data_IF_686295283224
#
_entry.id   IF_686295283224
#
_cell.length_a   1.000
_cell.length_b   1.000
_cell.length_c   1.000
_cell.angle_alpha   90.00
_cell.angle_beta   90.00
_cell.angle_gamma   90.00
#
_symmetry.space_group_name_H-M   'P 1'
#
loop_
_entity.id
_entity.type
_entity.pdbx_description
1 polymer ?
#
# COMPACT_ATOMS: atom_id res chain seq x y z
N UNK A 1 -50.97 -28.67 -17.68
CA UNK A 1 -50.03 -29.11 -18.03
C UNK A 1 -48.45 -27.90 -17.98
N UNK A 2 -47.65 -27.75 -16.86
CA UNK A 2 -46.84 -26.84 -16.90
C UNK A 2 -45.87 -27.04 -18.00
N UNK A 3 -45.54 -26.11 -19.20
CA UNK A 3 -44.36 -25.79 -20.04
C UNK A 3 -43.87 -25.17 -19.39
N UNK A 4 -42.47 -25.36 -18.43
CA UNK A 4 -41.24 -24.08 -18.47
C UNK A 4 -40.62 -23.81 -19.34
N UNK A 5 -41.26 -22.19 -19.37
CA UNK A 5 -40.12 -21.65 -20.45
C UNK A 5 -39.07 -21.58 -19.60
N UNK A 6 -37.66 -21.95 -20.32
CA UNK A 6 -36.13 -22.02 -20.02
C UNK A 6 -35.52 -20.44 -20.12
N UNK A 7 -35.59 -19.97 -19.20
CA UNK A 7 -34.74 -18.84 -19.19
C UNK A 7 -33.22 -19.09 -19.35
N UNK A 8 -33.22 -18.06 -21.33
CA UNK A 8 -31.90 -18.88 -21.57
C UNK A 8 -31.37 -16.77 -21.18
N UNK A 9 -30.94 -16.39 -20.30
CA UNK A 9 -30.66 -15.16 -19.87
C UNK A 9 -29.39 -15.20 -18.40
N UNK A 10 -28.31 -16.82 -19.00
CA UNK A 10 -27.65 -16.87 -17.58
C UNK A 10 -26.61 -17.33 -18.43
N UNK A 11 -26.03 -16.72 -19.70
CA UNK A 11 -24.58 -16.47 -20.42
C UNK A 11 -24.11 -15.30 -20.81
N UNK A 12 -24.35 -14.24 -19.87
CA UNK A 12 -24.40 -12.71 -21.12
C UNK A 12 -23.64 -11.79 -20.03
N UNK A 13 -23.91 -11.72 -18.69
CA UNK A 13 -23.83 -11.17 -17.72
C UNK A 13 -22.20 -11.80 -16.57
N UNK A 14 -21.19 -12.22 -17.42
CA UNK A 14 -19.41 -12.08 -16.64
C UNK A 14 -18.33 -11.35 -17.64
N UNK A 15 -18.71 -10.37 -17.82
CA UNK A 15 -17.82 -9.67 -19.09
C UNK A 15 -17.25 -8.52 -18.51
N UNK A 16 -18.05 -7.87 -17.56
CA UNK A 16 -17.64 -6.34 -17.40
C UNK A 16 -16.63 -7.11 -15.73
N UNK A 17 -15.68 -6.24 -15.58
CA UNK A 17 -14.61 -6.08 -15.15
C UNK A 17 -13.24 -6.72 -14.81
N UNK A 18 -12.99 -6.36 -15.69
CA UNK A 18 -11.33 -7.37 -15.49
C UNK A 18 -9.97 -6.26 -16.45
N UNK A 19 -10.51 -5.18 -16.35
CA UNK A 19 -9.15 -3.99 -16.82
C UNK A 19 -9.04 -2.60 -16.19
N UNK A 20 -9.27 -2.92 -14.82
CA UNK A 20 -8.59 -1.97 -13.84
C UNK A 20 -7.76 -2.38 -12.98
N UNK A 21 -6.37 -1.79 -13.46
CA UNK A 21 -5.12 -2.33 -12.57
C UNK A 21 -5.25 -2.27 -10.70
N UNK A 22 -5.78 -2.60 -10.04
CA UNK A 22 -5.04 -2.31 -8.72
C UNK A 22 -4.17 -1.49 -8.18
N UNK A 23 -4.29 -0.77 -7.38
CA UNK A 23 -2.59 -0.51 -6.58
C UNK A 23 -2.42 -1.48 -5.52
N UNK A 24 -1.42 -2.30 -5.52
CA UNK A 24 -0.42 -3.05 -4.83
C UNK A 24 -1.30 -2.34 -3.19
N UNK A 25 -1.76 -3.49 -2.55
CA UNK A 25 -2.10 -3.31 -0.87
C UNK A 25 -1.02 -3.71 0.37
N UNK A 26 -0.28 -3.41 0.95
CA UNK A 26 0.70 -4.21 1.60
C UNK A 26 0.09 -4.53 3.04
N UNK A 27 0.40 -5.17 3.70
CA UNK A 27 -0.19 -5.41 5.24
C UNK A 27 0.51 -4.75 6.14
N UNK A 28 2.30 -4.05 5.82
CA UNK A 28 2.45 -2.47 6.48
C UNK A 28 2.43 -1.50 5.85
N UNK A 29 1.00 -1.05 5.37
CA UNK A 29 1.05 0.16 4.68
C UNK A 29 1.59 1.13 6.11
N UNK A 30 0.85 0.60 7.13
CA UNK A 30 1.50 1.70 8.49
C UNK A 30 2.62 1.83 8.88
N UNK A 31 3.45 1.08 8.15
CA UNK A 31 4.76 1.47 8.35
C UNK A 31 5.95 1.94 6.95
N UNK A 32 4.74 2.55 6.15
CA UNK A 32 5.23 3.31 4.91
C UNK A 32 3.84 4.06 4.70
N UNK A 33 3.59 4.85 5.00
CA UNK A 33 2.90 5.89 4.76
C UNK A 33 3.12 6.85 3.65
N UNK A 34 4.33 6.81 2.90
CA UNK A 34 4.75 7.48 1.94
C UNK A 34 4.11 7.20 0.65
N UNK A 35 4.07 5.62 0.68
CA UNK A 35 3.95 4.84 -0.57
C UNK A 35 2.21 5.32 -0.95
N UNK A 36 1.17 5.69 0.22
CA UNK A 36 -0.13 5.91 0.16
C UNK A 36 -0.39 7.42 -0.11
N UNK A 37 0.28 8.49 0.57
CA UNK A 37 0.36 9.81 0.25
C UNK A 37 1.70 10.22 0.85
N UNK A 38 2.02 11.43 0.03
CA UNK A 38 2.78 12.33 0.03
C UNK A 38 2.78 13.41 0.74
N UNK A 39 1.80 14.07 1.58
CA UNK A 39 2.14 14.91 2.51
C UNK A 39 2.47 13.81 3.98
N UNK A 40 3.21 12.40 4.00
CA UNK A 40 3.37 12.15 4.94
C UNK A 40 5.12 12.51 5.27
N UNK A 41 5.40 12.81 3.67
CA UNK A 41 7.15 12.87 3.65
C UNK A 41 7.68 14.07 5.00
N UNK A 42 9.12 14.02 5.57
CA UNK A 42 9.20 14.72 6.71
C UNK A 42 8.14 14.86 7.63
N UNK A 43 7.00 14.50 7.84
CA UNK A 43 6.04 14.42 9.26
C UNK A 43 7.09 13.91 10.25
N UNK A 44 8.27 12.89 10.59
CA UNK A 44 9.07 12.44 10.98
C UNK A 44 9.91 13.47 11.13
N UNK A 45 10.74 13.21 12.39
CA UNK A 45 11.73 14.08 12.83
C UNK A 45 13.60 13.43 12.06
N UNK A 46 13.42 12.59 11.62
CA UNK A 46 14.75 11.77 11.49
C UNK A 46 14.07 11.16 9.94
N UNK A 47 15.86 10.77 9.09
CA UNK A 47 15.41 10.07 7.91
C UNK A 47 15.00 9.00 8.01
N UNK A 48 13.93 8.88 7.10
CA UNK A 48 13.57 6.71 7.07
C UNK A 48 13.58 6.68 5.96
N UNK A 49 14.87 5.53 5.93
CA UNK A 49 13.86 4.33 4.82
C UNK A 49 13.47 3.37 4.96
N UNK A 50 12.87 2.83 4.27
CA UNK A 50 11.76 1.91 4.37
C UNK A 50 11.49 1.48 2.84
N UNK A 51 11.89 -0.35 3.35
CA UNK A 51 11.72 -0.89 1.96
C UNK A 51 10.60 -2.40 2.86
N UNK A 52 9.75 -3.21 1.68
CA UNK A 52 9.14 -4.10 2.28
C UNK A 52 9.24 -4.88 0.70
N UNK A 53 9.10 -6.10 0.78
CA UNK A 53 8.73 -7.13 -0.20
C UNK A 53 7.95 -8.10 0.21
N UNK A 54 6.92 -8.15 -0.83
CA UNK A 54 6.08 -9.09 -0.83
C UNK A 54 6.02 -10.07 -1.57
N UNK A 55 5.26 -11.46 -1.38
CA UNK A 55 5.19 -12.32 -2.17
C UNK A 55 3.61 -13.04 -2.02
N UNK A 56 3.10 -12.91 -2.75
CA UNK A 56 1.27 -13.50 -2.72
C UNK A 56 1.12 -14.84 -3.58
N UNK A 57 0.20 -15.52 -3.19
CA UNK A 57 -0.08 -16.82 -3.26
C UNK A 57 1.10 -17.68 -4.19
N UNK A 58 2.65 -17.81 -2.81
CA UNK A 58 3.23 -18.41 -2.74
C UNK A 58 2.78 -20.19 -3.45
N UNK A 59 4.03 -20.22 -4.42
CA UNK A 59 3.56 -21.99 -4.51
C UNK A 59 3.43 -22.63 -6.56
N UNK A 60 3.51 -20.83 -6.92
CA UNK A 60 3.30 -21.34 -8.70
C UNK A 60 3.86 -20.42 -9.82
N UNK A 61 4.60 -20.67 -10.72
CA UNK A 61 4.88 -19.94 -11.75
C UNK A 61 4.22 -18.54 -12.24
N UNK A 62 5.03 -17.50 -11.90
CA UNK A 62 3.86 -16.16 -12.43
C UNK A 62 3.40 -15.67 -11.07
N UNK A 63 3.23 -16.08 -9.35
CA UNK A 63 2.82 -15.96 -9.03
C UNK A 63 3.17 -14.06 -8.16
N UNK A 64 2.61 -13.03 -7.75
CA UNK A 64 2.76 -11.95 -7.73
C UNK A 64 3.53 -11.67 -6.38
N UNK A 65 4.58 -10.61 -7.41
CA UNK A 65 5.86 -10.12 -6.08
C UNK A 65 5.60 -8.84 -6.54
N UNK A 66 5.48 -8.17 -5.67
CA UNK A 66 5.82 -6.48 -4.93
C UNK A 66 6.65 -6.71 -4.01
N UNK A 67 7.42 -5.11 -4.69
CA UNK A 67 8.59 -4.42 -3.43
C UNK A 67 8.29 -2.90 -3.93
N UNK A 68 8.98 -2.47 -2.78
CA UNK A 68 8.95 -1.09 -2.31
C UNK A 68 10.22 -1.04 -1.71
N UNK A 69 10.74 0.27 -2.34
CA UNK A 69 12.14 1.32 -1.50
C UNK A 69 11.01 2.61 -1.49
N UNK A 70 11.27 3.01 -0.46
CA UNK A 70 10.81 4.73 0.27
C UNK A 70 12.04 5.23 0.95
N UNK A 71 12.75 6.20 0.67
CA UNK A 71 13.49 7.18 1.50
C UNK A 71 12.58 8.32 2.05
N UNK A 72 12.50 9.17 2.87
CA UNK A 72 11.94 10.03 3.68
C UNK A 72 13.16 10.82 4.34
N UNK A 73 12.88 12.21 4.12
CA UNK A 73 13.72 13.20 4.92
C UNK A 73 12.74 14.69 5.24
N UNK A 74 13.11 14.44 6.48
CA UNK A 74 12.34 17.01 6.57
C UNK A 74 13.63 17.40 6.52
N UNK A 75 13.29 18.13 6.62
CA UNK A 75 13.93 19.36 5.86
C UNK A 75 13.73 20.33 7.26
N UNK A 76 13.69 20.43 8.63
CA UNK A 76 13.36 21.41 9.31
C UNK A 76 13.34 22.82 8.93
N UNK A 77 14.02 23.28 8.78
CA UNK A 77 14.61 25.36 8.69
C UNK A 77 13.73 25.34 7.56
N UNK A 78 12.63 24.98 6.99
CA UNK A 78 11.90 25.47 5.87
C UNK A 78 10.72 24.95 6.19
N UNK A 79 10.20 23.85 7.03
CA UNK A 79 8.85 22.92 7.59
C UNK A 79 8.65 21.85 5.98
N UNK A 80 9.35 21.60 5.22
CA UNK A 80 9.59 21.01 4.17
C UNK A 80 9.78 19.70 4.52
N UNK A 81 9.35 18.67 3.78
CA UNK A 81 9.84 17.14 3.50
C UNK A 81 9.73 16.71 1.97
N UNK A 82 10.85 15.96 2.08
CA UNK A 82 11.41 15.70 0.64
C UNK A 82 11.52 14.02 0.88
N UNK A 83 11.02 13.25 -0.48
CA UNK A 83 11.07 11.55 -0.49
C UNK A 83 11.15 11.23 -2.04
N UNK A 84 11.52 9.96 -1.99
CA UNK A 84 11.74 9.17 -3.08
C UNK A 84 10.77 8.01 -2.83
N UNK A 85 10.42 7.40 -3.83
CA UNK A 85 9.50 6.08 -4.05
C UNK A 85 9.89 5.54 -5.08
N UNK A 86 10.30 3.93 -5.26
CA UNK A 86 10.52 3.01 -5.96
C UNK A 86 9.40 1.92 -5.27
N UNK A 87 8.51 1.98 -6.38
CA UNK A 87 7.16 0.51 -6.34
C UNK A 87 7.31 -0.30 -7.54
N UNK A 88 7.84 -1.66 -7.15
CA UNK A 88 8.41 -2.50 -8.61
C UNK A 88 6.89 -3.65 -8.27
N UNK A 89 6.23 -3.67 -9.19
CA UNK A 89 5.60 -4.94 -9.22
C UNK A 89 5.36 -5.80 -10.13
N UNK A 90 5.64 -7.16 -10.00
CA UNK A 90 5.23 -8.39 -11.18
C UNK A 90 4.23 -9.23 -10.98
N UNK A 91 3.32 -9.50 -11.78
CA UNK A 91 2.26 -10.22 -12.16
C UNK A 91 1.89 -10.82 -13.27
N UNK A 92 2.63 -12.26 -12.94
CA UNK A 92 2.77 -13.29 -14.15
C UNK A 92 3.85 -12.30 -15.33
N UNK A 93 3.02 -12.50 -16.88
CA UNK A 93 4.22 -11.50 -17.66
C UNK A 93 4.03 -9.85 -17.49
N UNK A 94 3.23 -9.36 -16.82
CA UNK A 94 3.11 -8.13 -16.38
C UNK A 94 3.89 -7.29 -15.43
N UNK A 95 5.26 -6.44 -15.68
CA UNK A 95 5.67 -5.59 -14.59
C UNK A 95 5.30 -4.29 -14.63
N UNK A 96 5.12 -3.34 -13.54
CA UNK A 96 4.54 -2.07 -13.28
C UNK A 96 5.88 -1.83 -12.45
N UNK A 97 6.73 -0.53 -12.75
CA UNK A 97 7.56 0.02 -11.96
C UNK A 97 7.15 1.68 -11.99
N UNK A 98 6.80 2.05 -10.56
CA UNK A 98 6.25 3.69 -10.39
C UNK A 98 7.59 4.02 -9.84
N UNK A 99 7.95 5.26 -9.91
CA UNK A 99 8.88 5.90 -9.45
C UNK A 99 8.52 7.81 -9.51
N UNK A 100 8.58 7.61 -7.80
CA UNK A 100 8.26 9.15 -7.47
C UNK A 100 9.28 9.93 -6.83
N UNK A 101 9.33 11.47 -6.58
CA UNK A 101 9.61 12.38 -6.08
C UNK A 101 8.31 12.96 -5.41
N UNK A 102 8.43 12.88 -3.77
CA UNK A 102 7.57 13.54 -2.76
C UNK A 102 8.20 14.84 -2.53
N UNK A 103 7.20 15.80 -2.55
CA UNK A 103 7.61 17.13 -1.57
C UNK A 103 6.54 17.68 -0.66
N UNK A 104 6.68 18.00 0.44
CA UNK A 104 5.81 18.23 1.70
C UNK A 104 5.62 19.33 2.22
N UNK A 105 4.81 20.39 2.59
CA UNK A 105 5.08 22.03 3.57
C UNK A 105 4.01 21.35 4.72
N UNK A 106 4.72 21.30 5.68
CA UNK A 106 4.32 21.28 7.40
C UNK A 106 3.55 22.72 7.93
N UNK A 107 2.42 22.82 8.19
CA UNK A 107 2.07 23.98 8.87
C UNK A 107 1.59 23.66 10.30
N UNK A 108 2.36 23.87 11.06
CA UNK A 108 2.33 23.85 12.34
C UNK A 108 1.00 24.30 12.88
N UNK A 109 -0.11 23.82 13.42
CA UNK A 109 -1.19 24.54 13.83
C UNK A 109 -1.34 24.66 15.80
N UNK A 110 -0.37 24.38 15.96
CA UNK A 110 -0.74 24.89 17.57
C UNK A 110 0.86 24.83 17.89
N UNK A 111 0.88 25.45 19.60
CA UNK A 111 2.10 25.02 20.10
C UNK A 111 2.39 23.19 20.65
N UNK A 112 1.40 22.50 21.14
CA UNK A 112 1.54 21.03 21.25
C UNK A 112 2.01 19.76 20.13
N UNK A 113 2.42 20.48 19.26
CA UNK A 113 2.11 19.51 17.80
C UNK A 113 1.91 18.71 17.31
N UNK A 114 1.00 19.79 16.94
CA UNK A 114 -0.64 18.92 15.86
C UNK A 114 0.08 19.77 14.61
N UNK A 115 0.33 19.31 13.32
CA UNK A 115 0.80 19.77 11.74
C UNK A 115 0.06 19.18 11.39
N UNK A 116 -0.52 20.26 10.03
CA UNK A 116 -1.06 19.93 8.89
C UNK A 116 -0.04 20.09 7.89
N UNK A 117 0.02 18.88 6.92
CA UNK A 117 0.89 18.91 5.84
C UNK A 117 -0.16 19.05 4.10
N UNK A 118 0.69 19.75 3.37
CA UNK A 118 -0.01 19.64 2.17
C UNK A 118 1.53 18.66 1.16
N UNK A 119 1.09 17.37 0.55
CA UNK A 119 2.28 16.95 -0.38
C UNK A 119 1.66 17.07 -1.93
N UNK A 120 3.05 16.83 -2.37
CA UNK A 120 2.62 16.32 -4.18
C UNK A 120 3.74 15.50 -4.16
N UNK A 121 3.16 14.58 -5.28
CA UNK A 121 3.88 13.64 -5.91
C UNK A 121 4.11 13.76 -7.29
N UNK A 122 5.70 13.57 -7.74
CA UNK A 122 5.64 13.82 -9.23
C UNK A 122 6.51 12.32 -9.50
N UNK A 123 6.16 11.95 -10.70
CA UNK A 123 6.54 10.23 -10.69
C UNK A 123 6.08 9.93 -12.36
N UNK A 124 6.21 8.55 -12.25
CA UNK A 124 5.21 7.83 -13.38
C UNK A 124 6.06 6.47 -13.26
N UNK A 125 4.85 5.52 -14.11
CA UNK A 125 4.38 4.32 -14.14
C UNK A 125 5.65 4.05 -15.38
N UNK A 126 6.54 2.91 -15.35
CA UNK A 126 7.34 2.05 -16.35
C UNK A 126 6.75 1.00 -16.40
N UNK A 127 5.47 0.58 -17.57
CA UNK A 127 5.33 -0.78 -17.70
C UNK A 127 5.64 -1.73 -18.56
N UNK A 128 6.03 -2.80 -18.73
CA UNK A 128 6.39 -3.78 -19.61
C UNK A 128 5.58 -5.07 -19.65
N UNK A 129 5.59 -5.76 -20.93
CA UNK A 129 4.69 -7.14 -20.42
C UNK A 129 6.25 -8.07 -21.11
N UNK A 130 6.40 -9.08 -20.37
CA UNK A 130 6.99 -10.19 -20.74
C UNK A 130 6.63 -11.32 -21.90
N UNK A 131 6.60 -10.78 -23.30
CA UNK A 131 5.89 -11.64 -23.83
C UNK A 131 6.63 -13.30 -23.76
N UNK A 132 7.64 -13.75 -23.54
CA UNK A 132 8.05 -15.00 -23.63
C UNK A 132 7.37 -16.06 -22.45
N UNK A 133 7.06 -15.06 -21.19
CA UNK A 133 6.52 -15.99 -20.47
C UNK A 133 4.19 -16.27 -21.09
N UNK A 134 4.40 -15.77 -21.96
CA UNK A 134 2.98 -15.95 -22.47
C UNK A 134 3.19 -17.70 -23.79
N UNK A 135 2.18 -18.16 -22.88
CA UNK A 135 2.46 -19.57 -24.11
C UNK A 135 0.86 -19.84 -24.69
N UNK A 136 1.01 -19.58 -26.10
CA UNK A 136 -0.01 -19.61 -27.06
C UNK A 136 -0.77 -21.11 -27.32
N UNK A 137 -1.44 -21.41 -27.52
CA UNK A 137 -2.34 -22.71 -27.84
C UNK A 137 -1.82 -23.12 -29.26
N UNK A 138 -1.94 -21.65 -30.30
CA UNK A 138 -1.22 -21.65 -31.64
C UNK A 138 0.25 -21.25 -31.74
N UNK A 139 0.98 -22.06 -32.50
CA UNK A 139 2.55 -21.59 -32.47
C UNK A 139 2.72 -20.39 -33.66
N UNK A 140 3.05 -19.23 -33.14
CA UNK A 140 2.96 -17.96 -33.78
C UNK A 140 2.04 -17.12 -33.88
N UNK A 141 0.80 -17.41 -32.71
CA UNK A 141 -0.33 -16.55 -32.75
C UNK A 141 -0.36 -14.72 -32.73
N UNK A 142 -0.43 -14.39 -34.07
CA UNK A 142 -0.18 -12.58 -34.56
C UNK A 142 -0.43 -11.80 -33.60
N UNK A 143 -1.91 -12.60 -32.81
CA UNK A 143 -2.38 -11.35 -31.20
C UNK A 143 -2.00 -11.38 -30.55
N UNK A 144 -0.37 -12.33 -30.32
CA UNK A 144 0.22 -12.58 -29.03
C UNK A 144 1.49 -12.05 -29.01
N UNK A 145 1.66 -11.29 -30.59
CA UNK A 145 3.06 -10.73 -30.85
C UNK A 145 3.50 -9.20 -30.64
N UNK A 146 3.34 -9.57 -28.74
CA UNK A 146 3.05 -7.93 -28.08
C UNK A 146 4.45 -7.53 -28.42
N UNK A 147 4.36 -6.59 -29.43
CA UNK A 147 6.58 -6.05 -29.29
C UNK A 147 6.63 -5.66 -27.85
N UNK A 148 7.84 -5.64 -27.13
CA UNK A 148 8.19 -5.29 -25.70
C UNK A 148 8.52 -3.86 -25.86
N UNK A 149 7.20 -3.13 -25.71
CA UNK A 149 7.06 -1.96 -25.52
C UNK A 149 7.00 -1.10 -23.98
N UNK A 150 8.05 -0.92 -23.72
CA UNK A 150 8.29 0.03 -22.43
C UNK A 150 7.66 1.22 -22.69
N UNK A 151 6.89 1.58 -22.04
CA UNK A 151 5.82 3.14 -21.95
C UNK A 151 5.77 3.90 -20.35
N UNK A 152 6.70 4.73 -20.59
CA UNK A 152 6.71 5.30 -19.48
C UNK A 152 5.52 6.53 -19.43
N UNK A 153 4.28 6.40 -17.85
CA UNK A 153 3.42 6.92 -18.04
C UNK A 153 3.43 8.00 -16.66
N UNK A 154 3.69 9.08 -17.23
CA UNK A 154 3.80 10.22 -16.26
C UNK A 154 2.83 10.63 -15.16
N UNK A 155 2.87 11.04 -14.28
CA UNK A 155 1.78 11.12 -13.35
C UNK A 155 2.35 12.13 -12.09
N UNK A 156 1.09 12.55 -11.40
CA UNK A 156 1.37 13.81 -10.56
C UNK A 156 0.16 13.06 -9.41
N UNK A 157 0.52 13.45 -8.04
CA UNK A 157 -0.62 13.08 -7.25
C UNK A 157 -0.31 13.98 -5.98
N UNK A 158 -1.35 14.01 -5.16
CA UNK A 158 -1.53 14.93 -3.89
C UNK A 158 -1.88 14.15 -2.64
N UNK A 159 -1.45 15.02 -1.80
CA UNK A 159 -2.22 14.50 -0.34
C UNK A 159 -2.22 15.50 0.66
N UNK A 160 -3.15 15.58 1.64
CA UNK A 160 -3.11 16.09 2.76
C UNK A 160 -3.29 15.22 4.03
N UNK A 161 -2.08 15.27 5.10
CA UNK A 161 -1.45 14.87 6.06
C UNK A 161 -1.68 15.18 7.16
N UNK A 162 -2.75 15.31 8.46
CA UNK A 162 -2.75 16.01 9.36
C UNK A 162 -1.78 14.88 10.79
N UNK A 163 -1.18 15.46 11.68
CA UNK A 163 -0.35 13.99 12.60
C UNK A 163 -0.38 15.26 13.57
N UNK A 164 -0.20 14.65 15.04
CA UNK A 164 0.24 15.09 16.20
C UNK A 164 0.73 14.07 16.77
N UNK A 165 1.07 14.19 18.51
CA UNK A 165 1.91 13.25 18.91
C UNK A 165 1.21 11.55 19.22
N UNK A 166 -0.27 11.58 19.04
CA UNK A 166 -1.11 10.77 19.29
C UNK A 166 -1.77 9.98 18.40
N UNK A 167 -2.49 11.21 17.47
CA UNK A 167 -3.26 10.43 16.05
C UNK A 167 -2.48 11.14 14.92
N UNK A 168 -2.93 10.07 13.49
CA UNK A 168 -2.83 10.95 12.48
C UNK A 168 -4.27 10.13 11.31
N UNK A 169 -4.25 11.68 10.23
CA UNK A 169 -5.10 11.04 9.45
C UNK A 169 -4.38 11.65 8.00
N UNK A 170 -5.57 11.24 6.96
CA UNK A 170 -4.80 11.03 5.67
C UNK A 170 -5.74 11.51 4.66
N UNK A 171 -5.35 12.04 3.72
CA UNK A 171 -5.80 12.08 2.21
C UNK A 171 -5.05 11.76 1.41
N UNK A 172 -4.97 11.00 0.10
CA UNK A 172 -4.71 11.67 -1.03
C UNK A 172 -4.64 10.78 -1.86
N UNK A 173 -4.60 11.37 -3.41
CA UNK A 173 -4.63 10.87 -4.51
C UNK A 173 -3.18 11.14 -5.12
N UNK A 174 -2.69 9.54 -5.13
CA UNK A 174 -1.96 9.39 -5.99
C UNK A 174 -1.64 9.57 -7.25
N UNK A 175 -2.50 9.14 -7.53
CA UNK A 175 -1.75 9.28 -9.23
C UNK A 175 -3.30 9.85 -9.85
N UNK A 176 -3.50 11.23 -10.39
CA UNK A 176 -4.60 11.93 -10.89
C UNK A 176 -4.84 12.02 -12.09
N UNK A 177 -3.27 11.16 -12.94
CA UNK A 177 -3.83 11.45 -14.25
C UNK A 177 -4.10 9.73 -14.78
N UNK A 178 -5.52 9.82 -15.27
CA UNK A 178 -5.70 8.46 -16.05
C UNK A 178 -4.98 7.81 -16.93
N UNK A 179 -4.61 6.49 -17.15
CA UNK A 179 -3.79 6.54 -18.37
C UNK A 179 -4.59 4.54 -19.01
N UNK A 180 -5.52 5.07 -19.64
CA UNK A 180 -6.33 3.73 -20.25
C UNK A 180 -5.77 2.73 -21.16
N UNK A 181 -4.72 3.17 -21.72
CA UNK A 181 -4.30 1.48 -22.35
C UNK A 181 -3.61 0.36 -21.09
N UNK A 182 -3.10 0.92 -19.63
CA UNK A 182 -3.08 0.04 -18.86
C UNK A 182 -3.91 -0.17 -17.94
N UNK A 183 -4.92 0.33 -18.13
CA UNK A 183 -6.18 0.30 -17.10
C UNK A 183 -5.87 0.92 -15.98
N UNK A 184 -5.02 2.00 -16.05
CA UNK A 184 -4.47 2.53 -14.42
C UNK A 184 -5.42 4.11 -14.30
N UNK A 185 -6.02 3.54 -12.71
CA UNK A 185 -7.30 4.29 -12.49
C UNK A 185 -7.11 5.54 -11.43
N UNK A 186 -8.02 6.48 -11.51
CA UNK A 186 -7.70 7.57 -10.08
C UNK A 186 -8.31 6.78 -8.91
N UNK A 187 -7.72 6.73 -8.09
CA UNK A 187 -6.96 5.98 -6.75
C UNK A 187 -7.26 7.12 -5.82
N UNK A 188 -8.55 6.48 -4.40
CA UNK A 188 -8.62 7.68 -3.13
C UNK A 188 -8.36 6.95 -2.03
N UNK A 189 -7.37 7.60 -1.56
CA UNK A 189 -6.53 7.18 -0.60
C UNK A 189 -7.10 7.74 0.93
N UNK A 190 -7.60 7.12 2.26
CA UNK A 190 -7.62 7.67 3.21
C UNK A 190 -6.99 6.66 4.24
N UNK A 191 -6.28 7.71 5.40
CA UNK A 191 -5.41 6.56 6.38
C UNK A 191 -5.76 7.45 7.30
N UNK A 192 -6.04 6.36 8.94
CA UNK A 192 -6.01 7.22 10.01
C UNK A 192 -5.51 6.49 11.01
N UNK A 193 -5.54 6.57 12.27
CA UNK A 193 -4.87 5.53 13.30
C UNK A 193 -3.97 6.66 14.58
N UNK A 194 -3.79 5.61 15.35
CA UNK A 194 -2.93 6.53 16.58
C UNK A 194 -2.67 5.76 17.58
N UNK A 195 -1.82 6.12 18.42
CA UNK A 195 -1.19 5.31 19.54
C UNK A 195 -1.69 5.32 21.08
N UNK A 196 -2.19 4.39 21.55
CA UNK A 196 -2.72 4.33 23.25
C UNK A 196 -1.80 3.84 23.69
N UNK A 197 -1.53 4.57 24.83
CA UNK A 197 -0.72 3.83 26.17
C UNK A 197 -1.89 3.44 27.03
N UNK A 198 -1.66 1.79 26.79
CA UNK A 198 -2.44 1.20 27.59
C UNK A 198 -1.63 1.05 29.02
N UNK A 199 -0.38 0.77 29.37
CA UNK A 199 0.07 0.77 30.34
C UNK A 199 2.09 1.37 30.17
N UNK A 200 2.59 1.45 30.93
CA UNK A 200 4.10 2.21 30.84
C UNK A 200 4.89 1.06 29.64
N UNK A 201 4.37 0.02 29.65
CA UNK A 201 5.36 -0.89 29.01
C UNK A 201 4.32 -1.48 27.39
N UNK A 202 2.80 -1.12 27.41
CA UNK A 202 2.67 -1.79 26.10
C UNK A 202 1.69 -0.37 25.34
N UNK A 203 1.56 -0.32 24.30
CA UNK A 203 1.21 0.60 23.25
C UNK A 203 0.23 0.09 22.55
N UNK A 204 -1.07 0.80 22.20
CA UNK A 204 -1.68 -0.02 21.47
C UNK A 204 -1.64 0.52 20.21
N UNK A 205 -1.43 0.22 18.57
CA UNK A 205 -1.51 1.10 17.55
C UNK A 205 -2.17 0.60 16.48
N UNK A 206 -3.92 1.24 17.05
CA UNK A 206 -4.88 0.90 15.47
C UNK A 206 -4.44 1.85 14.21
N UNK A 207 -4.70 1.61 13.21
CA UNK A 207 -4.44 1.99 11.90
C UNK A 207 -5.73 1.25 10.99
N UNK A 208 -6.27 2.15 10.21
CA UNK A 208 -7.00 2.24 9.11
C UNK A 208 -6.61 2.60 7.88
N UNK A 209 -6.95 2.05 6.97
CA UNK A 209 -6.14 2.12 5.29
C UNK A 209 -7.69 2.28 4.49
N UNK A 210 -8.37 3.07 3.92
CA UNK A 210 -9.64 2.76 2.71
C UNK A 210 -9.15 2.97 1.79
N UNK A 211 -9.26 2.31 0.34
CA UNK A 211 -9.00 2.44 -0.83
C UNK A 211 -10.24 2.61 -1.28
N UNK A 212 -10.64 3.36 -2.39
CA UNK A 212 -11.40 4.03 -3.27
C UNK A 212 -11.01 4.52 -4.27
N UNK A 213 -11.61 4.04 -5.54
CA UNK A 213 -11.40 3.68 -7.10
C UNK A 213 -12.65 3.52 -7.91
N UNK A 214 -13.18 4.16 -9.22
CA UNK A 214 -14.06 4.35 -9.38
C UNK A 214 -14.67 3.26 -11.00
N UNK A 215 -15.25 1.81 -10.52
CA UNK A 215 -15.19 1.05 -11.57
C UNK A 215 -14.10 -0.14 -10.77
N UNK A 216 -13.38 -0.07 -9.83
CA UNK A 216 -13.01 -0.89 -8.98
C UNK A 216 -13.76 -1.42 -7.62
N UNK A 217 -13.30 -2.08 -7.19
CA UNK A 217 -13.76 -2.36 -5.73
C UNK A 217 -13.07 -1.77 -4.45
N UNK A 218 -14.39 -1.30 -3.86
CA UNK A 218 -13.50 -0.54 -2.95
C UNK A 218 -13.32 -0.97 -1.42
N UNK A 219 -12.16 -0.93 -0.52
CA UNK A 219 -11.57 -1.99 -0.10
C UNK A 219 -10.92 -1.22 1.27
N UNK A 220 -11.10 -1.62 2.48
CA UNK A 220 -10.47 -1.57 3.74
C UNK A 220 -9.46 -2.35 4.33
N UNK A 221 -8.39 -1.63 5.05
CA UNK A 221 -7.97 -2.41 5.45
C UNK A 221 -7.70 -2.01 7.11
N UNK A 222 -8.01 -2.61 8.59
CA UNK A 222 -7.71 -2.51 9.82
C UNK A 222 -6.25 -3.38 9.96
N UNK A 223 -6.35 -2.37 11.06
CA UNK A 223 -4.59 -3.31 11.58
C UNK A 223 -4.63 -2.82 12.77
N UNK A 224 -4.43 -3.65 13.55
CA UNK A 224 -3.91 -3.17 15.11
C UNK A 224 -2.70 -4.09 15.74
N UNK A 225 -2.11 -3.51 16.31
CA UNK A 225 -0.51 -3.93 16.71
C UNK A 225 -0.81 -3.45 18.17
N UNK A 226 -0.07 -4.27 19.37
CA UNK A 226 0.21 -4.66 20.10
C UNK A 226 1.92 -4.15 20.46
N UNK A 227 2.47 -2.99 21.00
CA UNK A 227 4.05 -2.88 20.89
C UNK A 227 4.10 -2.81 22.51
N UNK A 228 5.54 -3.87 22.53
CA UNK A 228 6.00 -4.04 24.20
C UNK A 228 7.13 -3.04 23.96
N UNK A 229 7.37 -2.00 24.95
CA UNK A 229 8.46 -0.86 25.14
C UNK A 229 9.33 -1.17 23.74
N UNK A 230 8.74 -0.71 22.82
CA UNK A 230 9.54 -0.21 21.79
C UNK A 230 9.96 -1.12 21.25
N UNK A 231 10.11 -2.80 21.49
CA UNK A 231 11.52 -2.91 20.88
C UNK A 231 11.11 -4.51 20.28
N UNK A 232 9.59 -5.00 20.48
CA UNK A 232 8.69 -6.01 19.64
C UNK A 232 7.21 -5.38 19.19
N UNK A 233 6.71 -5.95 18.33
CA UNK A 233 5.36 -5.34 17.80
C UNK A 233 4.61 -6.80 17.30
N UNK A 234 3.55 -7.25 17.59
CA UNK A 234 2.33 -8.59 17.59
C UNK A 234 1.27 -7.86 17.53
N UNK A 235 1.18 -8.21 16.02
CA UNK A 235 -0.71 -7.69 15.60
C UNK A 235 -1.31 -8.73 14.48
N UNK A 236 -2.73 -7.91 14.32
CA UNK A 236 -3.44 -8.78 13.44
C UNK A 236 -3.74 -7.04 12.10
N UNK A 237 -4.16 -7.88 11.06
CA UNK A 237 -4.78 -6.91 9.99
C UNK A 237 -6.08 -7.99 9.50
N UNK A 238 -6.85 -7.23 9.08
CA UNK A 238 -8.52 -7.50 7.92
C UNK A 238 -8.39 -6.66 7.57
N UNK A 239 -8.70 -7.27 5.86
CA UNK A 239 -8.96 -6.92 4.95
C UNK A 239 -9.96 -6.86 4.04
N UNK A 240 -11.13 -6.15 4.20
CA UNK A 240 -12.65 -6.52 3.44
C UNK A 240 -13.13 -5.10 2.64
N UNK A 241 -14.07 -5.47 2.03
CA UNK A 241 -14.67 -4.75 0.92
C UNK A 241 -15.57 -3.38 1.72
N UNK A 242 -15.52 -2.28 1.78
CA UNK A 242 -15.76 -1.26 2.57
C UNK A 242 -17.25 -1.77 2.84
N UNK A 243 -18.43 -2.57 1.86
CA UNK A 243 -20.14 -3.19 1.85
C UNK A 243 -20.03 -4.18 3.08
N UNK A 244 -18.56 -4.84 3.25
CA UNK A 244 -18.83 -6.04 4.24
C UNK A 244 -17.76 -6.07 5.35
N UNK A 245 -18.56 -5.84 6.55
CA UNK A 245 -18.00 -5.97 7.77
C UNK A 245 -16.76 -6.66 8.31
N UNK A 246 -16.66 -7.78 7.75
CA UNK A 246 -15.72 -8.84 7.88
C UNK A 246 -15.71 -9.69 6.39
N UNK A 247 -14.57 -9.98 5.95
CA UNK A 247 -13.85 -10.79 4.52
C UNK A 247 -15.55 -11.52 4.40
N UNK A 248 -16.32 -11.47 3.07
CA UNK A 248 -17.01 -12.46 2.82
C UNK A 248 -16.76 -13.61 2.39
N UNK A 249 -15.74 -13.92 2.02
CA UNK A 249 -15.22 -14.60 0.98
C UNK A 249 -15.25 -14.31 -0.61
N UNK A 250 -15.27 -13.19 -0.52
CA UNK A 250 -14.48 -12.40 -2.42
C UNK A 250 -13.13 -12.75 -2.21
N UNK A 251 -12.91 -12.10 -3.16
CA UNK A 251 -11.45 -11.77 -3.78
C UNK A 251 -10.04 -10.71 -3.07
N UNK A 252 -11.28 -10.31 -2.56
CA UNK A 252 -10.35 -8.94 -1.99
C UNK A 252 -10.15 -9.39 -0.60
N UNK A 253 -10.94 -9.60 0.21
CA UNK A 253 -10.79 -10.16 1.61
C UNK A 253 -9.39 -10.84 2.08
N UNK A 254 -8.76 -10.56 3.08
CA UNK A 254 -7.75 -11.16 4.05
C UNK A 254 -8.04 -11.04 5.52
N UNK A 255 -7.13 -11.84 6.03
CA UNK A 255 -6.39 -11.98 7.45
C UNK A 255 -4.41 -12.01 7.59
N UNK A 256 -4.31 -10.96 8.04
CA UNK A 256 -2.86 -11.27 8.07
C UNK A 256 -2.38 -11.32 9.67
N UNK A 257 -1.24 -11.91 10.24
CA UNK A 257 -0.78 -11.72 11.05
C UNK A 257 0.51 -11.11 11.10
N UNK A 258 1.08 -10.48 11.97
CA UNK A 258 1.88 -8.97 11.58
C UNK A 258 2.39 -9.09 13.05
N UNK A 259 3.49 -9.11 13.26
CA UNK A 259 4.89 -9.15 14.11
C UNK A 259 6.06 -8.38 13.54
N UNK A 260 6.90 -8.22 14.64
CA UNK A 260 8.64 -7.60 13.90
C UNK A 260 9.00 -7.14 15.41
N UNK A 261 10.35 -6.98 15.27
CA UNK A 261 11.51 -6.25 16.45
C UNK A 261 12.07 -5.29 15.83
N UNK A 262 12.31 -4.06 16.82
CA UNK A 262 13.30 -3.19 16.97
C UNK A 262 14.75 -3.59 17.13
N UNK A 263 15.34 -4.33 16.07
CA UNK A 263 16.72 -4.34 16.63
C UNK A 263 17.68 -2.95 17.66
N UNK A 264 17.29 -2.17 17.10
CA UNK A 264 18.18 -0.90 17.46
C UNK A 264 17.13 -0.11 17.39
N UNK A 265 17.34 1.35 17.92
CA UNK A 265 16.82 2.59 17.60
C UNK A 265 16.57 3.33 16.09
N UNK A 266 17.54 2.59 15.27
CA UNK A 266 17.81 2.66 14.14
C UNK A 266 17.55 1.70 12.78
N UNK A 267 17.14 0.69 13.81
CA UNK A 267 16.85 -0.61 12.65
C UNK A 267 15.57 -1.28 13.03
N UNK A 268 14.48 -1.46 12.63
CA UNK A 268 13.28 -2.57 12.59
C UNK A 268 13.32 -3.36 11.38
N UNK A 269 12.78 -4.52 11.39
CA UNK A 269 12.48 -5.81 10.86
C UNK A 269 11.04 -6.21 11.12
N UNK A 270 10.01 -6.50 10.33
CA UNK A 270 8.78 -7.20 10.45
C UNK A 270 8.65 -8.04 9.42
N UNK A 271 7.71 -9.17 10.31
CA UNK A 271 7.14 -10.21 8.91
C UNK A 271 5.71 -10.11 9.42
N UNK A 272 4.90 -10.45 7.67
CA UNK A 272 3.68 -10.80 8.28
C UNK A 272 3.24 -11.82 7.51
N UNK A 273 2.77 -12.70 7.70
CA UNK A 273 1.93 -13.79 7.57
C UNK A 273 0.49 -13.64 6.94
N UNK A 274 -0.42 -13.54 5.62
CA UNK A 274 -1.60 -13.38 5.02
C UNK A 274 -1.93 -14.78 4.61
N UNK A 275 -3.46 -14.61 4.57
CA UNK A 275 -4.42 -15.66 3.89
C UNK A 275 -5.56 -15.25 3.42
N UNK A 276 -5.94 -14.97 2.11
CA UNK A 276 -7.04 -15.28 1.74
C UNK A 276 -8.40 -15.63 2.06
N UNK A 277 -9.26 -14.32 2.20
CA UNK A 277 -10.72 -15.06 2.82
C UNK A 277 -11.47 -16.43 1.83
N UNK A 278 -11.06 -15.68 0.47
CA UNK A 278 -11.45 -16.51 -0.82
C UNK A 278 -12.45 -17.55 -0.68
N UNK A 279 -13.75 -18.08 -1.21
CA UNK A 279 -14.06 -19.69 -1.32
C UNK A 279 -13.26 -20.19 -2.34
N UNK A 280 -12.35 -19.97 -3.02
CA UNK A 280 -11.28 -20.13 -3.99
C UNK A 280 -10.14 -21.09 -3.34
N UNK A 281 -9.65 -22.02 -3.22
CA UNK A 281 -8.94 -22.90 -2.71
C UNK A 281 -7.50 -22.72 -3.53
N UNK A 282 -7.56 -22.45 -4.70
CA UNK A 282 -6.54 -22.07 -5.37
C UNK A 282 -5.52 -20.44 -5.25
N UNK A 283 -6.82 -19.73 -4.52
CA UNK A 283 -6.18 -17.77 -4.42
C UNK A 283 -6.07 -18.17 -2.70
N UNK A 284 -5.90 -19.24 -1.56
CA UNK A 284 -6.25 -19.20 -1.04
C UNK A 284 -4.58 -19.66 -0.33
N UNK A 285 -3.78 -19.41 -0.94
CA UNK A 285 -2.23 -19.56 -0.78
C UNK A 285 -1.74 -18.51 -0.06
N UNK A 286 -0.83 -18.26 0.67
CA UNK A 286 -0.09 -17.95 1.72
C UNK A 286 0.46 -16.37 1.17
N UNK A 287 0.30 -15.24 1.37
CA UNK A 287 1.04 -14.36 1.49
C UNK A 287 2.08 -14.06 2.31
N UNK A 288 2.98 -13.63 1.87
CA UNK A 288 4.31 -13.49 2.95
C UNK A 288 4.89 -12.24 2.63
N UNK A 289 4.87 -11.03 3.70
CA UNK A 289 5.52 -9.71 3.69
C UNK A 289 6.44 -9.76 4.53
N UNK A 290 7.64 -8.91 3.95
CA UNK A 290 8.93 -8.68 4.97
C UNK A 290 9.20 -7.30 4.85
N UNK A 291 9.69 -6.57 5.79
CA UNK A 291 9.61 -5.03 5.92
C UNK A 291 10.90 -4.85 6.52
N UNK A 292 12.24 -3.81 5.83
CA UNK A 292 12.82 -3.82 6.93
C UNK A 292 12.96 -1.96 6.94
N UNK A 293 13.33 -1.26 8.12
CA UNK A 293 13.25 -0.12 8.33
C UNK A 293 14.44 0.62 8.79
N UNK A 294 14.82 2.03 8.28
CA UNK A 294 16.19 2.47 9.00
C UNK A 294 16.03 3.58 9.05
N UNK A 295 15.97 3.77 10.35
CA UNK A 295 15.70 5.65 11.43
C UNK A 295 17.63 6.38 11.40
N UNK A 296 17.35 6.78 10.37
CA UNK A 296 18.80 7.70 10.82
C UNK A 296 18.47 9.21 11.44
N UNK A 297 18.45 8.88 13.02
CA UNK A 297 18.25 9.53 14.05
C UNK A 297 19.70 10.78 13.73
N UNK A 298 19.04 12.28 13.81
CA UNK A 298 19.78 13.45 14.02
C UNK A 298 20.99 13.28 15.84
N UNK A 299 22.01 13.74 15.39
CA UNK A 299 23.17 13.86 15.99
C UNK A 299 22.74 14.98 17.33
N UNK A 300 21.79 15.65 17.43
CA UNK A 300 20.99 16.50 18.14
C UNK A 300 19.81 15.75 18.51
N UNK A 301 20.04 15.47 20.16
CA UNK A 301 18.51 15.14 20.97
C UNK A 301 18.07 16.21 20.86
N UNK A 302 17.40 16.92 20.05
CA UNK A 302 16.09 17.44 20.87
C UNK A 302 15.12 16.47 20.87
N UNK A 303 14.15 16.68 22.05
CA UNK A 303 13.01 16.09 22.20
C UNK A 303 12.09 15.12 20.55
N UNK A 304 12.14 13.88 20.40
CA UNK A 304 11.85 13.38 19.52
C UNK A 304 10.32 13.92 19.73
N UNK A 305 9.29 14.72 18.59
CA UNK A 305 8.41 15.55 18.47
C UNK A 305 7.11 14.16 18.15
N UNK A 306 7.90 13.47 17.50
CA UNK A 306 6.75 12.66 16.90
C UNK A 306 6.80 11.05 17.16
N UNK A 307 6.53 10.40 17.56
CA UNK A 307 6.97 8.71 17.52
C UNK A 307 7.05 7.96 16.14
N UNK A 308 7.96 7.22 16.88
CA UNK A 308 8.32 6.36 16.33
C UNK A 308 7.75 5.23 14.90
N UNK A 309 6.06 4.87 15.71
CA UNK A 309 5.27 4.48 15.03
C UNK A 309 4.15 5.03 14.56
N UNK A 310 4.31 6.64 14.00
CA UNK A 310 3.61 7.13 13.14
C UNK A 310 4.25 6.71 11.51
#
# INVERSE_FOLDING_TARGET
MRKKIKIHIIFLFLTHVLLSQQDPAFNYYMFNHQSVNPAYVGSKNYTTITSVYRSQWSGFEGSPITQTASFNKPIRSKNIGVGLGVLNDKIGPLTTTDISIDLSYHLRLNRDGSYLSVGLKFGGLDFGINSEMIQTNQPFDQTFFIQDDKSFFPNIGFGFYYYSQKIYLGFAMPRVIDHAEIGNQKHYFFIGGGLINLSDLWILRPSVFLKYARGSSSVYDFSSLLIFKDIFWIGGQIRSSIFSVLPDGGLEGSYAFLTGVNINKNISIGYSYGFSSSKNKALNLGTHEIILRLDILPKVIGLLRSPRFF
#
